data_IF_951377154619
#
_entry.id   IF_951377154619
#
_cell.length_a   1.000
_cell.length_b   1.000
_cell.length_c   1.000
_cell.angle_alpha   90.00
_cell.angle_beta   90.00
_cell.angle_gamma   90.00
#
_symmetry.space_group_name_H-M   'P 1'
#
loop_
_entity.id
_entity.type
_entity.pdbx_description
1 polymer ?
#
# COMPACT_ATOMS: atom_id res chain seq x y z
N UNK A 1 -5.92 -3.31 14.61
CA UNK A 1 -6.48 -4.99 14.01
C UNK A 1 -5.56 -5.59 12.63
N UNK A 2 -5.46 -5.22 11.65
CA UNK A 2 -4.72 -4.81 10.21
C UNK A 2 -3.48 -5.57 10.38
N UNK A 3 -2.57 -5.14 11.22
CA UNK A 3 -1.21 -5.32 11.06
C UNK A 3 -1.51 -6.80 11.88
N UNK A 4 -2.11 -7.00 12.98
CA UNK A 4 -2.05 -8.66 13.76
C UNK A 4 -2.95 -9.68 12.87
N UNK A 5 -3.73 -9.30 11.84
CA UNK A 5 -4.76 -10.28 10.88
C UNK A 5 -3.02 -10.43 10.04
N UNK A 6 -2.59 -10.12 9.27
CA UNK A 6 -1.16 -10.07 8.14
C UNK A 6 -0.17 -10.78 9.40
N UNK A 7 0.18 -10.68 10.37
CA UNK A 7 0.60 -11.25 10.80
C UNK A 7 0.48 -13.00 11.63
N UNK A 8 -1.28 -13.31 11.97
CA UNK A 8 -1.33 -14.52 11.98
C UNK A 8 -2.10 -14.98 11.02
N UNK A 9 -1.87 -14.92 9.79
CA UNK A 9 -1.36 -15.23 8.58
C UNK A 9 -0.29 -16.14 8.32
N UNK A 10 0.47 -14.82 8.60
CA UNK A 10 1.67 -15.39 8.17
C UNK A 10 2.45 -16.36 8.82
N UNK A 11 2.15 -16.40 10.54
CA UNK A 11 2.06 -17.40 11.09
C UNK A 11 1.37 -18.62 10.74
N UNK A 12 0.41 -18.65 10.48
CA UNK A 12 -0.86 -19.65 10.11
C UNK A 12 0.20 -20.63 9.21
N UNK A 13 0.63 -18.95 7.55
CA UNK A 13 1.38 -20.36 6.54
C UNK A 13 2.96 -21.42 7.18
N UNK A 14 3.25 -20.53 8.25
CA UNK A 14 4.46 -21.51 8.18
C UNK A 14 3.98 -22.33 9.24
N UNK A 15 3.55 -22.37 10.37
CA UNK A 15 3.01 -23.22 10.91
C UNK A 15 2.20 -24.81 9.77
N UNK A 16 1.58 -24.53 9.16
CA UNK A 16 1.20 -25.25 8.30
C UNK A 16 1.77 -25.32 6.60
N UNK A 17 2.57 -25.14 6.58
CA UNK A 17 3.94 -25.12 5.32
C UNK A 17 3.33 -26.94 4.55
N UNK A 18 3.57 -27.26 5.22
CA UNK A 18 3.78 -29.07 4.78
C UNK A 18 2.14 -29.65 4.60
N UNK A 19 1.20 -29.22 5.48
CA UNK A 19 0.00 -29.33 5.25
C UNK A 19 -0.89 -28.37 4.19
N UNK A 20 -0.38 -27.33 3.31
CA UNK A 20 -1.25 -26.51 2.66
C UNK A 20 -1.00 -27.06 1.72
N UNK A 21 -1.98 -26.74 0.48
CA UNK A 21 -2.01 -27.62 -1.26
C UNK A 21 -1.06 -27.15 -1.61
N UNK A 22 -0.19 -27.90 -2.80
CA UNK A 22 1.03 -27.67 -3.68
C UNK A 22 0.34 -26.78 -4.92
N UNK A 23 1.12 -26.04 -5.31
CA UNK A 23 0.67 -25.37 -6.87
C UNK A 23 1.30 -26.53 -7.37
N UNK A 24 0.87 -26.70 -8.64
CA UNK A 24 1.09 -27.96 -9.17
C UNK A 24 2.21 -27.60 -10.36
N UNK A 25 2.09 -25.88 -11.15
CA UNK A 25 3.32 -25.55 -11.42
C UNK A 25 4.51 -25.20 -11.10
N UNK A 26 4.45 -24.72 -9.41
CA UNK A 26 5.75 -24.60 -8.85
C UNK A 26 5.81 -25.94 -8.27
N UNK A 27 5.47 -26.35 -7.44
CA UNK A 27 5.67 -27.41 -6.53
C UNK A 27 5.97 -26.50 -5.30
N UNK A 28 5.80 -25.20 -5.30
CA UNK A 28 5.56 -24.68 -3.91
C UNK A 28 4.06 -25.30 -3.33
N UNK A 29 4.44 -24.32 -1.50
CA UNK A 29 2.89 -24.54 -0.89
C UNK A 29 1.95 -23.23 -1.45
N UNK A 30 0.69 -23.66 -1.57
CA UNK A 30 0.06 -22.48 -1.99
C UNK A 30 -0.62 -21.80 -0.36
N UNK A 31 0.49 -20.25 -0.23
CA UNK A 31 0.13 -19.66 0.98
C UNK A 31 -1.54 -18.87 0.85
N UNK A 32 -1.42 -18.86 2.09
CA UNK A 32 -2.76 -17.80 2.42
C UNK A 32 -2.21 -16.31 2.02
N UNK A 33 -2.39 -15.65 1.58
CA UNK A 33 -2.46 -14.01 1.33
C UNK A 33 -3.47 -13.10 1.13
N UNK A 34 -3.86 -12.54 2.27
CA UNK A 34 -5.09 -11.56 2.07
C UNK A 34 -4.38 -9.93 1.96
N UNK A 35 -5.44 -9.43 1.37
CA UNK A 35 -4.95 -7.77 0.93
C UNK A 35 -6.68 -7.41 1.79
N UNK A 36 -5.31 -5.64 2.11
CA UNK A 36 -6.52 -5.27 3.10
C UNK A 36 -6.65 -4.03 2.91
N UNK A 37 -7.83 -2.97 2.43
CA UNK A 37 -8.27 -1.55 2.30
C UNK A 37 -8.61 -1.46 3.51
N UNK A 38 -8.10 0.20 3.55
CA UNK A 38 -8.34 0.69 4.92
C UNK A 38 -9.01 2.36 4.97
N UNK A 39 -10.47 2.49 4.72
CA UNK A 39 -10.86 3.99 4.77
C UNK A 39 -11.46 4.44 5.60
N UNK A 40 -11.12 5.71 6.74
CA UNK A 40 -12.09 6.29 7.29
C UNK A 40 -13.05 6.98 6.61
N UNK A 41 -14.25 7.22 7.33
CA UNK A 41 -14.60 8.25 6.61
C UNK A 41 -16.53 8.38 6.86
N UNK A 42 -17.45 9.38 6.65
CA UNK A 42 -18.92 8.63 7.16
C UNK A 42 -19.70 7.93 6.03
N UNK A 43 -20.40 7.03 6.38
CA UNK A 43 -20.98 6.21 5.50
C UNK A 43 -22.36 5.99 6.08
N UNK A 44 -23.72 4.96 5.21
CA UNK A 44 -25.08 5.03 5.83
C UNK A 44 -24.76 3.23 6.32
N UNK A 45 -25.38 3.43 7.62
CA UNK A 45 -25.28 1.51 8.00
C UNK A 45 -27.01 1.48 8.42
N UNK A 46 -27.40 0.43 7.58
CA UNK A 46 -28.66 0.08 8.15
C UNK A 46 -29.11 -1.13 7.43
N UNK A 47 -30.46 -1.85 7.43
CA UNK A 47 -31.13 -2.89 6.83
C UNK A 47 -31.73 -2.37 5.20
N UNK A 48 -30.95 -2.89 4.35
CA UNK A 48 -30.90 -2.53 2.79
C UNK A 48 -31.33 -4.38 2.37
N UNK A 49 -32.17 -3.79 1.34
CA UNK A 49 -32.69 -4.59 0.35
C UNK A 49 -34.07 -5.07 -0.01
N UNK A 50 -34.63 -5.72 -0.04
CA UNK A 50 -36.55 -6.33 -0.43
C UNK A 50 -37.04 -6.42 0.59
N UNK A 51 -38.17 -6.70 0.51
CA UNK A 51 -39.07 -7.27 1.85
C UNK A 51 -38.98 -8.80 2.23
N UNK A 52 -37.91 -9.23 0.99
CA UNK A 52 -38.23 -11.11 1.11
C UNK A 52 -36.58 -11.08 1.79
N UNK A 53 -35.56 -10.19 2.01
CA UNK A 53 -34.21 -10.39 1.81
C UNK A 53 -33.61 -8.98 2.25
N UNK A 54 -33.46 -8.55 3.61
CA UNK A 54 -32.84 -7.75 4.47
C UNK A 54 -31.70 -8.20 4.61
N UNK A 55 -30.63 -6.80 4.43
CA UNK A 55 -29.48 -7.21 4.83
C UNK A 55 -28.70 -6.28 5.76
N UNK A 56 -27.97 -6.06 6.91
CA UNK A 56 -28.13 -5.22 7.68
C UNK A 56 -26.71 -5.37 6.99
N UNK A 57 -26.26 -3.95 6.63
CA UNK A 57 -24.90 -3.64 5.42
C UNK A 57 -24.99 -2.06 5.72
N UNK A 58 -23.54 -1.92 5.45
CA UNK A 58 -23.08 -0.54 4.93
C UNK A 58 -22.67 0.12 3.53
N UNK A 59 -23.10 1.23 3.45
CA UNK A 59 -23.05 1.65 1.68
C UNK A 59 -22.38 3.51 1.82
N UNK A 60 -21.76 3.67 0.83
CA UNK A 60 -21.66 5.33 0.69
C UNK A 60 -20.29 4.81 -0.02
N UNK A 61 -19.57 6.10 -0.47
CA UNK A 61 -18.16 6.70 -1.40
C UNK A 61 -17.40 5.88 -0.31
N UNK A 62 -17.12 6.17 0.82
CA UNK A 62 -16.23 5.55 1.36
C UNK A 62 -15.88 4.37 1.76
N UNK A 63 -17.03 3.29 1.76
CA UNK A 63 -16.86 1.90 1.70
C UNK A 63 -16.35 1.48 0.28
N UNK A 64 -17.18 2.01 -0.69
CA UNK A 64 -16.42 1.98 -2.16
C UNK A 64 -14.98 2.18 -2.12
N UNK A 65 -14.45 3.18 -1.50
CA UNK A 65 -13.22 3.55 -1.54
C UNK A 65 -12.32 2.66 -0.55
N UNK A 66 -12.90 1.74 0.29
CA UNK A 66 -12.30 1.02 1.20
C UNK A 66 -11.96 -0.77 0.35
N UNK A 67 -13.03 -0.59 -0.61
CA UNK A 67 -13.09 -2.19 -1.52
C UNK A 67 -12.29 -1.97 -2.57
N UNK A 68 -12.17 -0.48 -3.03
CA UNK A 68 -10.54 -0.40 -4.13
C UNK A 68 -9.23 -0.13 -3.45
N UNK A 69 -9.21 0.40 -2.41
CA UNK A 69 -7.73 0.27 -1.92
C UNK A 69 -7.46 -1.03 -1.54
N UNK A 70 -8.54 -2.20 -1.30
CA UNK A 70 -8.11 -3.84 -0.84
C UNK A 70 -7.50 -4.06 -2.39
N UNK A 71 -7.98 -3.70 -3.44
CA UNK A 71 -7.75 -4.40 -4.85
C UNK A 71 -6.71 -3.39 -4.92
N UNK A 72 -6.19 -2.55 -4.74
CA UNK A 72 -5.16 -1.35 -5.27
C UNK A 72 -3.64 -2.43 -4.46
N UNK A 73 -4.03 -2.81 -3.55
CA UNK A 73 -2.69 -3.74 -3.21
C UNK A 73 -1.83 -4.44 -3.84
N UNK A 74 -2.46 -4.94 -5.05
CA UNK A 74 -1.96 -5.91 -6.60
C UNK A 74 -1.22 -4.83 -6.94
N UNK A 75 -1.12 -3.60 -7.31
CA UNK A 75 -0.75 -2.91 -8.27
C UNK A 75 0.59 -2.34 -7.53
N UNK A 76 1.00 -2.43 -5.87
CA UNK A 76 1.70 -1.77 -5.18
C UNK A 76 2.26 -2.99 -4.67
N UNK A 77 2.29 -4.19 -4.97
CA UNK A 77 3.10 -5.13 -4.33
C UNK A 77 2.90 -4.73 -2.86
N UNK A 78 1.69 -4.49 -2.29
CA UNK A 78 1.39 -4.75 -1.18
C UNK A 78 0.29 -5.63 -0.29
N UNK A 79 0.36 -5.40 0.71
CA UNK A 79 -0.82 -6.43 1.71
C UNK A 79 -1.98 -5.68 2.71
N UNK A 80 -1.43 -3.89 2.84
CA UNK A 80 -2.59 -3.40 3.58
C UNK A 80 -2.32 -2.06 3.42
N UNK A 81 -3.78 -1.30 2.52
CA UNK A 81 -2.95 0.03 1.98
C UNK A 81 -4.38 0.56 2.53
N UNK A 82 -3.82 1.77 3.08
CA UNK A 82 -4.93 2.89 3.72
C UNK A 82 -4.93 4.45 3.20
N UNK A 83 -5.76 4.91 3.32
CA UNK A 83 -6.27 6.31 2.55
C UNK A 83 -5.59 7.41 3.84
N UNK A 84 -5.30 8.53 3.14
CA UNK A 84 -4.46 9.45 3.92
C UNK A 84 -5.18 10.29 5.04
N UNK A 85 -6.39 9.68 5.47
CA UNK A 85 -7.83 9.84 6.28
C UNK A 85 -7.15 9.05 7.29
N UNK A 86 -7.05 7.85 6.82
CA UNK A 86 -7.10 6.72 7.97
C UNK A 86 -5.84 6.88 8.72
N UNK A 87 -4.71 7.22 7.84
CA UNK A 87 -3.16 7.14 8.36
C UNK A 87 -3.26 8.01 9.56
N UNK A 88 -3.72 9.73 8.58
CA UNK A 88 -3.63 10.69 9.68
C UNK A 88 -4.21 10.35 10.99
N UNK A 89 -5.48 9.88 11.15
CA UNK A 89 -5.96 9.07 12.53
C UNK A 89 -5.14 8.54 13.03
N UNK A 90 -4.93 7.49 12.41
CA UNK A 90 -3.78 6.35 13.31
C UNK A 90 -2.46 6.72 13.76
N UNK A 91 -1.58 7.56 12.97
CA UNK A 91 -0.40 8.29 13.60
C UNK A 91 -0.84 9.85 13.73
N UNK A 92 -1.57 9.62 14.65
CA UNK A 92 -2.12 10.63 15.98
C UNK A 92 -2.08 10.47 17.21
N UNK A 93 -2.03 11.35 18.35
CA UNK A 93 -1.74 11.53 19.77
C UNK A 93 -0.66 10.63 20.17
N UNK A 94 -0.69 9.68 21.09
CA UNK A 94 0.19 9.09 21.99
C UNK A 94 0.76 8.01 20.87
N UNK A 95 -0.06 7.69 20.10
CA UNK A 95 0.21 6.80 18.93
C UNK A 95 1.33 7.18 17.66
N UNK A 96 1.53 8.23 17.68
CA UNK A 96 2.36 9.23 16.59
C UNK A 96 3.71 8.24 16.69
N UNK A 97 4.02 8.17 14.91
CA UNK A 97 5.39 7.37 14.72
C UNK A 97 5.69 5.83 15.37
N UNK A 98 4.56 5.59 16.06
CA UNK A 98 4.49 3.46 16.23
C UNK A 98 4.07 2.63 14.94
N UNK A 99 3.66 3.18 14.18
CA UNK A 99 3.22 2.55 12.84
C UNK A 99 4.11 3.23 11.57
N UNK A 100 4.92 1.99 11.17
CA UNK A 100 5.80 2.43 9.69
C UNK A 100 4.63 2.34 8.65
N UNK A 101 5.06 3.53 7.94
CA UNK A 101 4.18 2.71 6.35
C UNK A 101 5.11 3.77 5.13
N UNK A 102 4.76 3.35 3.92
CA UNK A 102 5.33 3.84 2.71
C UNK A 102 3.96 4.73 2.30
N UNK A 103 4.20 6.05 1.90
CA UNK A 103 3.87 6.52 0.99
C UNK A 103 3.58 6.11 -0.33
N UNK A 104 2.44 6.14 -1.02
CA UNK A 104 2.58 5.18 -2.15
C UNK A 104 2.72 6.32 -3.02
N UNK A 105 0.82 6.87 -3.70
CA UNK A 105 0.54 7.73 -4.29
C UNK A 105 -1.07 8.02 -4.49
N UNK A 106 -0.94 8.79 -5.41
CA UNK A 106 -2.78 9.48 -5.61
C UNK A 106 -3.37 8.58 -6.64
N UNK A 107 -4.39 7.96 -5.89
CA UNK A 107 -5.67 7.21 -6.41
C UNK A 107 -6.83 7.89 -6.85
N UNK A 108 -7.09 8.12 -8.21
CA UNK A 108 -8.62 8.77 -8.33
C UNK A 108 -10.02 7.71 -8.27
N UNK A 109 -10.86 7.93 -7.28
CA UNK A 109 -11.83 7.28 -7.12
C UNK A 109 -12.85 7.72 -7.76
N UNK A 110 -14.06 6.67 -8.32
CA UNK A 110 -15.19 7.45 -9.19
C UNK A 110 -16.04 7.74 -8.39
N UNK A 111 -16.88 9.01 -8.59
CA UNK A 111 -17.47 10.50 -7.91
C UNK A 111 -16.58 11.18 -7.20
N UNK A 112 -15.37 10.59 -6.77
CA UNK A 112 -14.39 11.63 -5.88
C UNK A 112 -13.90 12.45 -6.74
N UNK A 113 -13.85 13.76 -6.49
CA UNK A 113 -13.30 14.85 -7.40
C UNK A 113 -11.11 14.97 -6.92
N UNK A 114 -11.58 15.00 -6.07
CA UNK A 114 -10.03 15.07 -5.82
C UNK A 114 -8.91 13.39 -6.03
N UNK A 115 -8.17 13.11 -6.12
CA UNK A 115 -7.24 12.46 -6.02
C UNK A 115 -6.94 11.99 -4.62
N UNK A 116 -7.17 10.92 -3.79
CA UNK A 116 -6.93 10.13 -2.90
C UNK A 116 -5.66 10.02 -2.42
N UNK A 117 -4.62 10.00 -1.96
CA UNK A 117 -3.21 9.79 -1.11
C UNK A 117 -3.18 8.43 -0.41
N UNK A 118 -2.83 7.93 -0.65
CA UNK A 118 -2.84 6.15 -0.14
C UNK A 118 -1.37 5.88 0.63
N UNK A 119 -1.63 5.18 1.69
CA UNK A 119 0.02 4.45 2.35
C UNK A 119 -0.11 3.23 2.47
N UNK A 120 0.63 2.57 2.22
CA UNK A 120 1.22 1.06 2.60
C UNK A 120 1.67 0.93 4.18
N UNK A 121 0.68 0.42 4.91
CA UNK A 121 1.01 0.18 5.94
C UNK A 121 2.17 -1.14 6.15
N UNK A 122 3.29 -1.24 6.94
CA UNK A 122 3.95 -2.26 7.02
C UNK A 122 4.30 -3.17 8.16
N UNK A 123 4.06 -2.24 9.54
CA UNK A 123 3.89 -2.68 10.90
C UNK A 123 3.89 -1.51 11.94
N UNK A 124 4.22 -2.17 12.86
CA UNK A 124 4.47 -2.01 14.06
C UNK A 124 5.70 -1.81 14.33
N UNK A 125 6.62 -0.46 14.82
CA UNK A 125 7.58 0.19 14.65
C UNK A 125 8.67 -0.74 15.84
N UNK A 126 7.77 -1.09 17.01
CA UNK A 126 8.63 -2.09 17.88
C UNK A 126 8.56 -3.33 17.58
N UNK A 127 8.01 -4.16 16.45
CA UNK A 127 7.93 -5.26 15.20
C UNK A 127 8.93 -5.68 14.83
N UNK A 128 9.03 -4.21 13.54
CA UNK A 128 9.75 -4.38 12.65
C UNK A 128 11.55 -4.24 13.07
N UNK A 129 12.47 -4.28 12.10
CA UNK A 129 13.93 -4.95 11.64
C UNK A 129 14.49 -3.68 11.53
N UNK A 130 15.49 -3.09 11.56
CA UNK A 130 16.11 -1.72 11.68
C UNK A 130 16.03 -1.49 10.13
N UNK A 131 16.23 -2.71 8.71
CA UNK A 131 16.99 -2.81 8.01
C UNK A 131 15.17 -2.27 7.01
N UNK A 132 14.27 -2.88 7.47
CA UNK A 132 12.77 -2.47 7.35
C UNK A 132 12.17 -1.10 7.43
N UNK A 133 12.44 -0.91 8.66
CA UNK A 133 12.64 0.61 9.07
C UNK A 133 13.21 1.63 8.39
N UNK A 134 14.67 1.31 8.01
CA UNK A 134 15.26 2.21 6.87
C UNK A 134 15.01 1.65 5.90
N UNK A 135 14.37 1.14 4.91
CA UNK A 135 13.96 1.02 3.65
C UNK A 135 12.95 1.68 3.30
N UNK A 136 12.05 1.45 4.39
CA UNK A 136 10.55 2.20 4.16
C UNK A 136 10.56 4.10 4.38
N UNK A 137 11.87 4.43 4.88
CA UNK A 137 12.65 5.74 5.39
C UNK A 137 13.01 6.45 3.83
N UNK A 138 13.87 5.67 3.19
CA UNK A 138 14.66 5.66 1.75
C UNK A 138 13.56 5.31 1.00
N UNK A 139 12.48 4.94 0.95
CA UNK A 139 11.14 4.66 -0.13
C UNK A 139 10.28 6.09 0.05
N UNK A 140 10.11 6.31 1.26
CA UNK A 140 9.37 7.56 1.09
C UNK A 140 10.07 9.25 1.06
N UNK A 141 11.69 9.10 1.12
CA UNK A 141 12.34 10.14 0.46
C UNK A 141 12.31 9.90 -0.89
N UNK A 142 12.67 8.97 -1.48
CA UNK A 142 12.82 8.66 -3.16
C UNK A 142 10.89 8.82 -3.55
N UNK A 143 9.94 9.00 -2.97
CA UNK A 143 8.78 9.72 -3.51
C UNK A 143 8.24 10.29 -3.17
N UNK A 144 9.38 11.53 -2.57
CA UNK A 144 9.50 13.23 -3.11
C UNK A 144 10.11 13.51 -3.76
N UNK A 145 10.88 12.90 -4.37
CA UNK A 145 11.27 13.00 -5.82
C UNK A 145 10.64 12.75 -6.92
N UNK A 146 10.50 11.58 -6.64
CA UNK A 146 9.28 10.62 -7.70
C UNK A 146 7.83 11.69 -8.19
N UNK A 147 7.21 12.93 -6.80
CA UNK A 147 6.42 13.49 -7.40
C UNK A 147 6.90 14.89 -7.73
N UNK A 148 7.79 15.29 -7.32
CA UNK A 148 8.34 16.43 -7.98
C UNK A 148 8.77 16.31 -9.43
N UNK A 149 9.37 15.23 -9.52
CA UNK A 149 9.69 15.13 -11.09
C UNK A 149 8.69 14.87 -11.72
N UNK A 150 7.11 13.90 -11.44
CA UNK A 150 6.20 14.00 -12.05
C UNK A 150 5.25 15.30 -12.37
N UNK A 151 5.41 16.40 -11.74
CA UNK A 151 4.91 17.11 -11.53
C UNK A 151 5.80 18.70 -11.66
N UNK A 152 6.86 18.48 -12.04
CA UNK A 152 8.33 19.62 -12.95
C UNK A 152 7.95 19.57 -14.33
N UNK A 153 7.28 20.98 -14.89
CA UNK A 153 6.98 20.86 -15.80
C UNK A 153 8.96 20.92 -16.97
N UNK A 154 9.75 21.49 -16.55
CA UNK A 154 11.02 21.36 -17.02
C UNK A 154 11.44 20.11 -17.65
N UNK A 155 11.41 19.30 -18.47
CA UNK A 155 11.97 18.25 -18.27
C UNK A 155 13.28 17.77 -18.20
N UNK A 156 14.37 18.80 -17.93
CA UNK A 156 15.78 18.05 -17.52
C UNK A 156 15.29 17.82 -15.71
N UNK A 157 15.33 19.05 -15.26
CA UNK A 157 14.91 19.07 -13.76
C UNK A 157 13.85 17.95 -13.73
N UNK A 158 12.69 17.67 -14.11
CA UNK A 158 12.11 16.62 -14.26
C UNK A 158 12.69 14.97 -14.68
N UNK A 159 13.53 14.90 -14.79
CA UNK A 159 14.97 13.51 -15.23
C UNK A 159 15.78 13.36 -14.18
N UNK A 160 16.04 14.41 -13.76
CA UNK A 160 16.88 14.90 -12.49
C UNK A 160 16.14 14.24 -11.58
N UNK A 161 15.12 14.32 -10.68
CA UNK A 161 14.51 13.98 -10.03
C UNK A 161 13.84 12.81 -9.90
N UNK A 162 13.96 12.29 -11.42
CA UNK A 162 13.52 10.68 -11.60
C UNK A 162 14.68 9.55 -11.12
N UNK A 163 15.48 10.45 -11.76
CA UNK A 163 16.73 9.37 -11.45
C UNK A 163 16.86 8.92 -9.96
N UNK A 164 17.01 10.71 -9.52
CA UNK A 164 17.18 10.51 -7.77
C UNK A 164 16.10 9.49 -7.26
N UNK A 165 14.94 10.18 -7.37
CA UNK A 165 14.19 8.75 -6.83
C UNK A 165 14.28 7.14 -7.62
N UNK A 166 14.72 7.11 -8.13
CA UNK A 166 15.31 5.98 -8.77
C UNK A 166 16.25 5.36 -8.02
N UNK A 167 17.27 5.97 -7.88
CA UNK A 167 18.38 5.70 -7.13
C UNK A 167 17.91 5.33 -5.05
N UNK A 168 16.86 6.35 -4.32
CA UNK A 168 16.74 5.60 -3.33
C UNK A 168 15.37 4.51 -3.73
N UNK A 169 14.87 4.20 -4.31
CA UNK A 169 14.16 3.38 -4.35
C UNK A 169 14.92 2.11 -4.71
N UNK A 170 15.95 2.20 -5.15
CA UNK A 170 17.21 1.14 -5.76
C UNK A 170 17.96 0.87 -4.18
N UNK A 171 17.85 1.83 -3.67
CA UNK A 171 18.91 1.65 -2.56
C UNK A 171 17.85 1.03 -1.25
N UNK A 172 16.37 1.40 -1.16
CA UNK A 172 15.36 0.92 -0.18
C UNK A 172 15.06 -0.52 -0.59
N UNK A 173 15.24 -1.12 -1.65
CA UNK A 173 14.78 -2.40 -2.39
C UNK A 173 16.24 -3.28 -1.78
N UNK A 174 17.70 -2.68 -1.56
CA UNK A 174 18.51 -3.87 -1.67
C UNK A 174 19.03 -3.60 -0.34
N UNK A 175 17.92 -2.56 0.68
CA UNK A 175 18.33 -2.88 1.70
C UNK A 175 17.34 -3.67 2.57
N UNK A 176 16.04 -3.99 1.80
CA UNK A 176 15.16 -4.94 2.28
C UNK A 176 14.50 -5.55 1.08
N UNK A 177 14.80 -6.72 0.67
CA UNK A 177 14.13 -7.43 -0.54
C UNK A 177 12.84 -7.41 -0.58
N UNK A 178 12.13 -7.74 0.24
CA UNK A 178 10.85 -7.82 0.19
C UNK A 178 9.54 -6.60 0.18
N UNK A 179 10.35 -5.65 -0.76
CA UNK A 179 10.00 -4.05 -0.42
C UNK A 179 9.40 -4.26 -2.12
N UNK A 180 8.21 -5.28 -2.73
CA UNK A 180 7.60 -5.39 -3.93
C UNK A 180 7.75 -3.45 -4.23
N UNK A 181 7.21 -2.88 -3.72
CA UNK A 181 6.51 -1.71 -4.36
C UNK A 181 7.99 -0.74 -4.62
N UNK A 182 8.84 -1.34 -4.02
CA UNK A 182 10.11 -0.31 -5.13
C UNK A 182 10.37 -0.57 -6.59
N UNK A 183 9.98 -2.04 -6.78
CA UNK A 183 10.13 -2.48 -8.24
C UNK A 183 9.07 -1.73 -9.00
N UNK A 184 8.08 -1.82 -8.27
CA UNK A 184 7.08 -0.51 -9.44
C UNK A 184 7.38 0.36 -9.76
N UNK A 185 7.86 1.42 -8.75
CA UNK A 185 8.07 2.77 -8.86
C UNK A 185 9.53 2.85 -9.42
N UNK A 186 10.86 2.13 -9.66
CA UNK A 186 11.85 1.71 -10.74
C UNK A 186 10.94 1.98 -11.65
N UNK A 187 10.34 0.81 -12.09
CA UNK A 187 9.85 0.73 -13.40
C UNK A 187 9.11 2.09 -13.76
N UNK A 188 8.46 2.74 -13.08
CA UNK A 188 8.26 3.67 -13.81
C UNK A 188 9.10 4.67 -13.75
N UNK A 189 9.83 5.11 -12.82
CA UNK A 189 11.05 6.26 -13.69
C UNK A 189 11.69 6.01 -14.73
N UNK A 190 12.02 4.52 -14.75
CA UNK A 190 12.44 4.33 -16.08
C UNK A 190 11.70 4.56 -17.00
N UNK A 191 10.24 4.04 -17.16
CA UNK A 191 9.53 4.22 -18.50
C UNK A 191 9.23 5.91 -18.71
N UNK A 192 9.59 6.42 -17.23
CA UNK A 192 9.05 8.36 -17.78
C UNK A 192 10.79 8.70 -18.23
N UNK A 193 11.65 8.21 -17.54
CA UNK A 193 12.96 9.06 -18.20
C UNK A 193 13.15 8.39 -19.68
N UNK A 194 12.64 7.66 -20.32
CA UNK A 194 13.14 6.85 -21.45
C UNK A 194 12.14 7.22 -22.47
N UNK A 195 10.71 7.51 -21.79
CA UNK A 195 9.45 8.43 -23.28
C UNK A 195 9.76 9.65 -23.22
N UNK A 196 10.36 10.15 -22.40
CA UNK A 196 10.24 11.92 -22.37
C UNK A 196 9.12 12.14 -21.99
N UNK A 197 8.64 11.76 -20.61
CA UNK A 197 6.80 12.36 -20.39
C UNK A 197 7.20 13.14 -19.15
#
# INVERSE_FOLDING_TARGET
>A
AAIKMRQAEQQFNEENKTKLPVIAETGEPFYLHSRIGINTGRMVVGNMGTNQKLNYTVMGNNVNLASRLEGTNKAYNSWIICSDSTWKEADSGIHKGEIISRKLDYVRVVNVNKPVQIHNILGLKSELGADQIEAAALFNEGMKFYLNGCNTPEFQKSVEDLKTAYAYFKKARDCYSLVGSSEVFMKRCSTFINKGI
#
